data_IF_854262117689
#
_entry.id   IF_854262117689
#
_cell.length_a   1.000
_cell.length_b   1.000
_cell.length_c   1.000
_cell.angle_alpha   90.00
_cell.angle_beta   90.00
_cell.angle_gamma   90.00
#
_symmetry.space_group_name_H-M   'P 1'
#
loop_
_entity.id
_entity.type
_entity.pdbx_description
1 polymer ?
#
# COMPACT_ATOMS: atom_id res chain seq x y z
N UNK A 1 27.88 33.34 44.45
CA UNK A 1 26.80 34.40 43.97
C UNK A 1 26.83 33.40 42.33
N UNK A 2 25.43 33.21 42.09
CA UNK A 2 25.08 31.84 41.27
C UNK A 2 24.63 32.59 40.44
N UNK A 3 24.92 32.26 39.22
CA UNK A 3 24.42 32.59 37.66
C UNK A 3 24.06 31.74 37.20
N UNK A 4 23.20 31.03 37.05
CA UNK A 4 22.27 30.02 36.08
C UNK A 4 21.74 30.81 34.81
N UNK A 5 22.67 29.71 33.81
CA UNK A 5 22.10 30.08 32.09
C UNK A 5 21.61 28.62 32.34
N UNK A 6 20.34 29.05 32.13
CA UNK A 6 19.19 27.78 31.60
C UNK A 6 19.28 28.05 29.89
N UNK A 7 19.18 26.96 29.50
CA UNK A 7 19.08 26.73 27.80
C UNK A 7 17.91 27.33 27.12
N UNK A 8 17.68 28.65 27.05
CA UNK A 8 16.53 28.67 25.68
C UNK A 8 16.17 27.45 24.77
N UNK A 9 14.71 27.21 25.20
CA UNK A 9 14.46 26.33 24.93
C UNK A 9 13.54 26.66 23.16
N UNK A 10 14.36 27.27 22.32
CA UNK A 10 14.38 27.33 21.10
C UNK A 10 13.21 26.50 20.58
N UNK A 11 11.92 26.98 20.37
CA UNK A 11 11.06 26.34 19.65
C UNK A 11 11.27 26.28 18.72
N UNK A 12 10.66 24.47 18.29
CA UNK A 12 11.43 23.91 17.18
C UNK A 12 10.40 24.33 16.05
N UNK A 13 10.49 25.37 15.19
CA UNK A 13 9.80 25.66 14.22
C UNK A 13 9.30 24.38 13.22
N UNK A 14 8.00 23.80 12.80
CA UNK A 14 8.26 22.73 11.84
C UNK A 14 8.72 22.91 10.48
N UNK A 15 9.68 22.21 10.48
CA UNK A 15 10.86 22.20 9.29
C UNK A 15 9.66 22.22 8.28
N UNK A 16 10.00 23.40 7.59
CA UNK A 16 9.16 23.36 6.00
C UNK A 16 9.65 22.42 4.91
N UNK A 17 8.72 21.08 4.84
CA UNK A 17 9.60 19.88 4.21
C UNK A 17 9.87 20.14 2.57
N UNK A 18 11.20 19.88 2.86
CA UNK A 18 12.10 20.03 1.91
C UNK A 18 11.47 18.81 0.79
N UNK A 19 12.26 19.07 -0.94
CA UNK A 19 11.92 18.59 -1.56
C UNK A 19 11.65 16.84 -1.40
N UNK A 20 12.49 16.53 -0.47
CA UNK A 20 12.64 15.23 -0.59
C UNK A 20 11.65 14.37 0.49
N UNK A 21 11.14 15.64 1.13
CA UNK A 21 9.47 15.03 1.92
C UNK A 21 8.11 14.67 1.41
N UNK A 22 7.94 15.88 0.29
CA UNK A 22 7.04 15.35 -0.76
C UNK A 22 6.98 14.22 -1.51
N UNK A 23 7.72 13.86 -2.41
CA UNK A 23 8.53 12.34 -2.79
C UNK A 23 8.14 11.38 -1.89
N UNK A 24 9.02 11.40 -0.77
CA UNK A 24 8.85 10.68 0.41
C UNK A 24 7.41 10.24 0.75
N UNK A 25 6.78 11.66 1.02
CA UNK A 25 4.99 11.24 1.21
C UNK A 25 3.76 10.65 0.03
N UNK A 26 4.35 10.73 -1.18
CA UNK A 26 3.83 10.68 -2.39
C UNK A 26 4.01 8.89 -2.13
N UNK A 27 5.24 8.38 -2.16
CA UNK A 27 5.35 7.03 -2.34
C UNK A 27 5.00 6.40 -0.86
N UNK A 28 4.83 6.67 0.30
CA UNK A 28 4.20 6.47 1.49
C UNK A 28 2.84 6.10 1.40
N UNK A 29 2.16 7.47 0.28
CA UNK A 29 0.82 6.73 0.07
C UNK A 29 0.59 5.25 -0.89
N UNK A 30 1.32 5.09 -1.38
CA UNK A 30 1.44 3.90 -2.45
C UNK A 30 1.64 2.89 -1.37
N UNK A 31 2.51 3.08 -0.63
CA UNK A 31 2.76 2.03 0.47
C UNK A 31 1.71 1.54 1.18
N UNK A 32 1.41 2.84 2.02
CA UNK A 32 -0.02 2.83 2.66
C UNK A 32 -1.46 2.04 1.63
N UNK A 33 -1.79 2.55 0.62
CA UNK A 33 -2.45 2.17 0.00
C UNK A 33 -2.22 0.31 -0.90
N UNK A 34 -1.17 0.14 -1.31
CA UNK A 34 -1.12 -1.37 -1.25
C UNK A 34 -1.09 -2.55 -0.04
N UNK A 35 -0.77 -1.84 1.08
CA UNK A 35 -1.04 -2.71 2.35
C UNK A 35 -2.68 -2.61 2.81
N UNK A 36 -3.31 -1.44 2.90
CA UNK A 36 -4.84 -1.38 3.03
C UNK A 36 -5.87 -2.29 2.29
N UNK A 37 -5.42 -2.39 0.74
CA UNK A 37 -5.59 -3.23 0.19
C UNK A 37 -5.55 -4.68 0.43
N UNK A 38 -4.85 -5.04 0.78
CA UNK A 38 -4.30 -6.18 1.49
C UNK A 38 -5.18 -6.82 2.36
N UNK A 39 -5.13 -5.97 3.29
CA UNK A 39 -5.58 -5.98 4.41
C UNK A 39 -7.12 -6.12 4.45
N UNK A 40 -7.83 -5.10 4.27
CA UNK A 40 -9.12 -5.19 3.68
C UNK A 40 -9.40 -6.08 3.12
N UNK A 41 -8.76 -6.85 2.10
CA UNK A 41 -9.15 -7.97 0.77
C UNK A 41 -9.57 -9.20 2.14
N UNK A 42 -8.36 -9.42 2.79
CA UNK A 42 -8.85 -10.18 4.03
C UNK A 42 -9.95 -10.11 5.24
N UNK A 43 -10.19 -9.06 5.13
CA UNK A 43 -12.00 -9.07 5.75
C UNK A 43 -12.63 -9.22 4.89
N UNK A 44 -12.60 -8.88 4.08
CA UNK A 44 -13.70 -9.25 2.86
C UNK A 44 -13.76 -10.48 2.72
N UNK A 45 -13.07 -11.65 2.49
CA UNK A 45 -13.27 -13.11 1.88
C UNK A 45 -14.32 -13.21 2.11
N UNK A 46 -14.71 -13.44 3.44
CA UNK A 46 -16.07 -14.15 3.72
C UNK A 46 -17.37 -13.70 2.96
N UNK A 47 -17.26 -11.94 2.77
CA UNK A 47 -18.22 -11.26 2.27
C UNK A 47 -18.18 -11.59 0.73
N UNK A 48 -17.02 -12.34 0.24
CA UNK A 48 -16.92 -12.12 -1.62
C UNK A 48 -17.25 -13.40 -1.32
N UNK A 49 -17.07 -14.72 -0.80
CA UNK A 49 -18.12 -15.84 -0.54
C UNK A 49 -19.52 -15.77 -0.45
N UNK A 50 -20.28 -15.45 0.34
CA UNK A 50 -21.84 -15.41 0.05
C UNK A 50 -22.58 -14.51 -1.28
N UNK A 51 -21.45 -13.45 -1.18
CA UNK A 51 -22.12 -12.38 -2.41
C UNK A 51 -21.91 -13.38 -3.79
N UNK A 52 -20.65 -13.93 -4.12
CA UNK A 52 -20.01 -14.58 -5.27
C UNK A 52 -20.78 -15.93 -5.52
N UNK A 53 -20.91 -16.52 -4.11
CA UNK A 53 -21.08 -18.26 -3.73
C UNK A 53 -19.41 -18.76 -4.57
N UNK A 54 -18.87 -18.09 -4.27
CA UNK A 54 -16.70 -18.51 -4.90
C UNK A 54 -16.72 -19.85 -3.43
N UNK A 55 -16.27 -21.00 -4.46
CA UNK A 55 -15.22 -22.10 -3.64
C UNK A 55 -14.10 -21.37 -3.05
N UNK A 56 -13.65 -21.88 -1.56
CA UNK A 56 -13.13 -21.79 -1.10
C UNK A 56 -11.72 -21.91 -1.64
N UNK A 57 -11.15 -22.99 -2.66
CA UNK A 57 -10.14 -22.48 -3.90
C UNK A 57 -9.98 -21.00 -4.70
N UNK A 58 -10.98 -20.35 -4.54
CA UNK A 58 -10.89 -18.99 -5.37
C UNK A 58 -10.40 -18.35 -4.17
N UNK A 59 -10.85 -18.40 -3.22
CA UNK A 59 -10.40 -17.62 -2.00
C UNK A 59 -9.33 -17.39 -1.65
N UNK A 60 -8.52 -18.84 -1.57
CA UNK A 60 -7.22 -19.14 -1.42
C UNK A 60 -6.26 -18.12 -2.57
N UNK A 61 -6.58 -18.59 -4.14
CA UNK A 61 -6.20 -18.07 -4.93
C UNK A 61 -6.18 -16.28 -4.98
N UNK A 62 -7.08 -15.45 -4.21
CA UNK A 62 -7.23 -13.90 -4.39
C UNK A 62 -6.07 -13.63 -3.54
N UNK A 63 -5.23 -14.58 -1.75
CA UNK A 63 -4.73 -14.04 -1.44
C UNK A 63 -3.07 -14.52 -2.02
N UNK A 64 -3.22 -15.58 -2.23
CA UNK A 64 -2.10 -16.38 -3.06
C UNK A 64 -1.67 -16.21 -4.14
N UNK A 65 -2.10 -15.49 -5.38
CA UNK A 65 -1.92 -15.27 -6.50
C UNK A 65 -1.39 -13.92 -6.72
N UNK A 66 -2.26 -12.92 -5.15
CA UNK A 66 -1.15 -11.99 -5.39
C UNK A 66 -0.17 -11.57 -4.87
N UNK A 67 0.26 -12.50 -3.33
CA UNK A 67 1.55 -12.67 -2.94
C UNK A 67 2.55 -12.99 -4.11
N UNK A 68 1.90 -14.24 -4.67
CA UNK A 68 3.03 -14.62 -5.99
C UNK A 68 3.46 -13.93 -6.93
N UNK A 69 2.39 -13.34 -7.14
CA UNK A 69 2.55 -12.25 -8.66
C UNK A 69 3.43 -11.30 -7.60
N UNK A 70 2.94 -10.50 -6.95
CA UNK A 70 4.31 -9.64 -6.00
C UNK A 70 5.46 -10.06 -5.67
N UNK A 71 5.52 -11.24 -5.22
CA UNK A 71 6.82 -11.42 -4.88
C UNK A 71 7.96 -11.67 -6.27
N UNK A 72 7.04 -12.30 -7.30
CA UNK A 72 7.79 -12.44 -8.26
C UNK A 72 8.28 -11.43 -9.36
N UNK A 73 7.28 -10.42 -8.99
CA UNK A 73 7.65 -8.89 -9.72
C UNK A 73 8.86 -8.08 -8.54
N UNK A 74 8.93 -8.31 -7.69
CA UNK A 74 9.78 -7.41 -6.74
C UNK A 74 11.22 -7.79 -7.30
N UNK A 75 11.71 -8.30 -7.69
CA UNK A 75 13.11 -8.54 -8.00
C UNK A 75 13.24 -8.01 -9.24
N UNK A 76 12.54 -8.48 -10.49
CA UNK A 76 12.91 -7.41 -11.62
C UNK A 76 12.70 -6.19 -11.79
N UNK A 77 11.23 -5.93 -10.52
CA UNK A 77 11.30 -4.02 -11.03
C UNK A 77 12.45 -3.40 -10.22
N UNK A 78 12.89 -4.18 -8.97
CA UNK A 78 13.75 -3.40 -8.40
C UNK A 78 15.35 -3.16 -9.54
N UNK A 79 15.95 -3.94 -10.04
CA UNK A 79 16.62 -4.13 -11.22
C UNK A 79 15.90 -3.15 -12.14
N UNK A 80 15.22 -3.01 -12.63
CA UNK A 80 14.60 -2.24 -14.10
C UNK A 80 14.40 -1.06 -13.19
N UNK A 81 14.30 -0.68 -12.11
CA UNK A 81 14.42 0.67 -11.52
C UNK A 81 15.66 1.27 -11.64
N UNK A 82 16.55 0.45 -10.91
CA UNK A 82 17.90 0.80 -11.43
C UNK A 82 18.49 1.38 -12.49
N UNK A 83 18.16 0.46 -13.57
CA UNK A 83 18.39 0.82 -15.39
C UNK A 83 17.81 1.98 -15.86
N UNK A 84 16.31 2.18 -15.32
CA UNK A 84 15.06 2.90 -16.00
C UNK A 84 14.74 3.91 -15.52
N UNK A 85 15.20 4.14 -13.86
CA UNK A 85 14.49 4.97 -13.20
C UNK A 85 13.39 4.73 -12.19
N UNK A 86 13.01 5.27 -10.73
CA UNK A 86 12.30 4.47 -10.10
C UNK A 86 11.17 5.29 -10.18
N UNK A 87 10.73 6.19 -10.49
CA UNK A 87 9.70 7.46 -10.56
C UNK A 87 8.41 6.72 -12.28
N UNK A 88 9.20 6.00 -13.19
CA UNK A 88 8.32 5.57 -14.09
C UNK A 88 7.75 4.72 -13.75
N UNK A 89 8.95 3.30 -13.28
CA UNK A 89 8.17 2.42 -12.53
C UNK A 89 6.92 2.41 -11.25
N UNK A 90 7.48 3.27 -10.65
CA UNK A 90 5.77 3.68 -9.76
C UNK A 90 4.69 4.26 -10.21
N UNK A 91 5.03 5.11 -11.48
CA UNK A 91 4.10 5.77 -11.88
C UNK A 91 3.17 4.33 -12.38
N UNK A 92 3.77 3.47 -13.41
CA UNK A 92 3.35 2.39 -14.14
C UNK A 92 2.47 1.36 -13.22
N UNK A 93 3.40 1.20 -11.72
CA UNK A 93 2.72 0.36 -11.38
C UNK A 93 1.50 0.35 -10.24
N UNK A 94 1.89 1.77 -9.96
CA UNK A 94 0.99 2.54 -9.46
C UNK A 94 -0.78 2.39 -10.36
N UNK A 95 -0.45 2.80 -11.42
CA UNK A 95 -1.37 2.50 -12.62
C UNK A 95 -2.43 1.46 -12.37
N UNK A 96 -1.00 0.30 -12.89
CA UNK A 96 -1.85 -1.22 -13.02
C UNK A 96 -2.29 -1.47 -11.52
N UNK A 97 -2.25 -1.42 -10.81
CA UNK A 97 -2.44 -1.70 -9.07
C UNK A 97 -3.79 -0.44 -9.01
N UNK A 98 -4.32 -0.04 -9.26
CA UNK A 98 -5.73 0.68 -8.98
C UNK A 98 -6.39 0.62 -10.38
N UNK A 99 -6.55 0.07 -11.67
CA UNK A 99 -6.68 -0.24 -12.61
C UNK A 99 -7.54 -1.40 -12.09
N UNK A 100 -6.77 -2.55 -11.87
CA UNK A 100 -6.67 -4.13 -11.21
C UNK A 100 -7.51 -3.66 -10.15
N UNK A 101 -7.59 -3.11 -9.16
CA UNK A 101 -7.90 -2.47 -7.90
C UNK A 101 -10.25 -2.30 -8.59
N UNK A 102 -10.12 -1.24 -9.60
CA UNK A 102 -11.41 -1.21 -10.07
C UNK A 102 -12.09 -2.27 -10.82
N UNK A 103 -11.12 -3.36 -11.41
CA UNK A 103 -11.75 -4.18 -12.00
C UNK A 103 -12.40 -5.71 -10.84
N UNK A 104 -11.69 -5.35 -9.92
CA UNK A 104 -11.56 -6.07 -8.62
C UNK A 104 -13.20 -5.49 -7.89
N UNK A 105 -13.58 -4.30 -7.81
CA UNK A 105 -15.14 -4.07 -7.73
C UNK A 105 -16.10 -3.86 -8.21
N UNK A 106 -15.91 -4.15 -9.74
CA UNK A 106 -16.79 -4.55 -10.68
C UNK A 106 -17.13 -5.99 -11.03
N UNK A 107 -16.21 -7.27 -10.85
CA UNK A 107 -16.25 -8.39 -11.01
C UNK A 107 -17.70 -8.60 -10.85
N UNK A 108 -17.74 -10.15 -11.97
CA UNK A 108 -19.01 -10.74 -11.24
C UNK A 108 -18.86 -12.23 -11.51
N UNK A 109 -17.83 -12.69 -11.32
CA UNK A 109 -17.02 -14.08 -10.80
C UNK A 109 -16.03 -14.02 -10.38
N UNK A 110 -15.78 -15.18 -9.40
CA UNK A 110 -14.48 -15.00 -8.43
C UNK A 110 -13.53 -15.47 -9.56
N UNK A 111 -13.42 -16.34 -10.48
CA UNK A 111 -12.03 -16.03 -11.54
C UNK A 111 -11.80 -14.70 -11.51
N UNK A 112 -12.90 -14.00 -11.74
CA UNK A 112 -12.14 -12.24 -12.27
C UNK A 112 -11.57 -11.57 -11.59
N UNK A 113 -12.09 -11.74 -10.00
CA UNK A 113 -11.59 -11.50 -9.24
C UNK A 113 -10.15 -12.29 -8.79
N UNK A 114 -9.90 -12.95 -8.94
CA UNK A 114 -8.41 -13.82 -8.91
C UNK A 114 -7.33 -13.11 -10.01
N UNK A 115 -8.22 -13.35 -11.01
CA UNK A 115 -6.72 -12.95 -12.09
C UNK A 115 -6.73 -11.74 -11.96
N UNK A 116 -7.85 -10.41 -11.64
CA UNK A 116 -7.24 -9.02 -11.16
C UNK A 116 -6.72 -8.80 -10.06
N UNK A 117 -6.28 -9.53 -8.87
CA UNK A 117 -5.30 -9.59 -7.61
C UNK A 117 -4.50 -10.11 -8.21
N UNK A 118 -4.48 -11.13 -9.26
CA UNK A 118 -2.37 -11.33 -9.74
C UNK A 118 -2.23 -9.89 -10.15
N UNK A 119 -3.10 -9.55 -11.31
CA UNK A 119 -2.25 -8.62 -11.79
C UNK A 119 -2.59 -7.05 -10.89
N UNK A 120 -2.92 -6.80 -10.07
CA UNK A 120 -2.71 -6.30 -8.94
C UNK A 120 -1.48 -6.40 -8.30
N UNK A 121 -1.61 -7.46 -7.08
CA UNK A 121 -0.43 -7.96 -6.92
C UNK A 121 1.41 -7.72 -7.63
N UNK A 122 1.34 -8.06 -8.94
CA UNK A 122 1.98 -7.15 -10.29
C UNK A 122 2.56 -6.35 -9.80
N UNK A 123 1.59 -5.28 -10.03
CA UNK A 123 1.30 -3.58 -9.87
C UNK A 123 2.12 -3.21 -8.41
N UNK A 124 1.58 -3.74 -7.80
CA UNK A 124 2.50 -3.63 -5.97
C UNK A 124 3.73 -3.93 -6.19
N UNK A 125 3.75 -5.13 -6.76
CA UNK A 125 5.59 -5.39 -6.97
C UNK A 125 6.07 -4.47 -7.65
N UNK A 126 5.25 -4.02 -9.06
CA UNK A 126 6.30 -3.38 -9.75
C UNK A 126 6.78 -1.85 -8.49
N UNK A 127 5.99 -1.21 -7.92
CA UNK A 127 6.02 -0.13 -7.66
C UNK A 127 6.57 -0.17 -6.44
N UNK A 128 6.94 -1.17 -5.54
CA UNK A 128 7.51 -1.27 -4.37
C UNK A 128 8.50 -0.62 -3.97
N UNK A 129 9.49 -1.36 -4.67
CA UNK A 129 11.22 -1.21 -4.95
C UNK A 129 11.38 0.65 -4.86
N UNK A 130 10.16 1.25 -5.39
CA UNK A 130 10.39 2.66 -5.85
C UNK A 130 10.60 3.15 -4.68
N UNK A 131 10.21 3.00 -3.17
CA UNK A 131 9.58 3.54 -2.10
C UNK A 131 10.97 3.21 -1.52
N UNK A 132 11.12 2.18 -1.50
CA UNK A 132 12.70 2.34 -0.94
C UNK A 132 14.02 3.24 -1.20
N UNK A 133 13.95 2.79 -3.12
CA UNK A 133 15.20 3.88 -3.62
C UNK A 133 14.85 5.12 -3.02
N UNK A 134 13.35 5.72 -3.70
CA UNK A 134 13.18 7.30 -3.44
C UNK A 134 13.66 7.03 -1.93
N UNK A 135 13.26 6.90 -0.84
CA UNK A 135 14.35 7.09 0.82
C UNK A 135 15.05 7.68 0.25
N UNK A 136 16.10 6.11 -0.04
CA UNK A 136 17.62 6.03 -0.07
C UNK A 136 18.05 7.45 -0.93
N UNK A 137 17.16 7.92 -2.22
CA UNK A 137 18.14 8.80 -3.19
C UNK A 137 17.64 10.24 -2.12
N UNK A 138 16.48 10.61 -1.38
CA UNK A 138 16.23 11.80 -0.91
C UNK A 138 16.60 12.04 0.22
N UNK A 139 17.52 10.81 0.99
CA UNK A 139 17.74 11.40 2.68
C UNK A 139 19.17 10.67 2.80
N UNK A 140 20.18 11.54 3.31
CA UNK A 140 21.32 11.00 3.65
C UNK A 140 21.48 10.90 5.76
N UNK A 141 22.53 10.13 5.91
CA UNK A 141 22.69 9.80 7.23
C UNK A 141 21.26 9.51 8.21
N UNK A 142 21.16 10.38 9.53
CA UNK A 142 20.11 10.52 10.21
C UNK A 142 18.60 10.59 9.91
N UNK A 143 18.22 11.34 8.91
CA UNK A 143 17.37 11.75 7.92
C UNK A 143 16.43 10.27 7.52
N UNK A 144 17.73 9.69 6.69
CA UNK A 144 17.20 8.47 6.71
C UNK A 144 16.43 7.26 7.14
N UNK A 145 17.24 7.36 8.57
CA UNK A 145 16.43 6.11 9.61
C UNK A 145 15.58 6.47 10.18
N UNK A 146 14.75 7.99 9.92
CA UNK A 146 13.95 8.91 10.32
C UNK A 146 12.97 8.21 8.91
N UNK A 147 13.06 8.17 7.98
CA UNK A 147 12.31 8.29 7.03
C UNK A 147 11.82 6.71 6.93
N UNK A 148 12.51 5.62 6.92
CA UNK A 148 12.37 4.19 7.32
C UNK A 148 11.28 4.41 8.64
N UNK A 149 11.70 5.20 9.37
CA UNK A 149 10.56 4.78 10.34
C UNK A 149 9.44 5.46 10.51
N UNK A 150 9.51 6.14 9.43
CA UNK A 150 7.65 6.57 8.71
C UNK A 150 7.55 5.63 7.91
N UNK A 151 8.23 5.09 6.81
CA UNK A 151 7.58 3.91 6.06
C UNK A 151 7.08 2.91 7.02
N UNK A 152 7.56 2.05 8.51
CA UNK A 152 7.49 1.65 9.15
C UNK A 152 6.07 1.59 10.28
N UNK A 153 5.96 2.97 10.72
CA UNK A 153 4.80 3.49 11.43
C UNK A 153 3.66 3.58 10.13
N UNK A 154 3.66 3.74 8.68
CA UNK A 154 2.80 3.89 7.85
C UNK A 154 2.24 2.37 7.61
N UNK A 155 3.26 1.28 7.70
CA UNK A 155 2.90 -0.27 7.60
C UNK A 155 2.07 -0.18 8.70
N UNK A 156 2.61 -0.76 9.72
CA UNK A 156 1.92 -0.29 11.12
C UNK A 156 0.21 0.12 11.17
N UNK A 157 0.51 1.32 10.77
CA UNK A 157 -0.84 2.14 10.42
C UNK A 157 -2.04 1.21 9.72
N UNK A 158 -1.57 1.14 8.84
CA UNK A 158 -2.32 0.42 7.77
C UNK A 158 -2.52 -0.64 8.20
N UNK A 159 -2.06 -1.95 8.55
CA UNK A 159 -2.02 -2.69 9.11
C UNK A 159 -3.37 -2.89 10.29
N UNK A 160 -3.65 -2.36 11.29
CA UNK A 160 -4.25 -1.80 12.29
C UNK A 160 -5.73 -1.15 11.47
N UNK A 161 -5.66 0.19 10.85
CA UNK A 161 -6.73 0.46 10.03
C UNK A 161 -7.32 -0.32 9.29
N UNK A 162 -7.00 -1.22 8.29
CA UNK A 162 -6.95 -1.88 7.40
C UNK A 162 -8.61 -2.88 7.82
N UNK A 163 -8.59 -3.25 9.12
CA UNK A 163 -9.60 -4.72 9.39
C UNK A 163 -10.70 -3.68 9.86
N UNK A 164 -10.23 -2.46 10.60
CA UNK A 164 -11.66 -1.42 10.80
C UNK A 164 -12.25 -0.66 9.96
N UNK A 165 -11.69 -0.37 8.73
CA UNK A 165 -12.08 0.01 7.48
C UNK A 165 -12.92 -0.96 7.01
N UNK A 166 -12.08 -1.74 6.31
CA UNK A 166 -13.13 -3.13 5.47
C UNK A 166 -14.31 -3.51 6.49
N UNK A 167 -14.13 -4.12 7.59
CA UNK A 167 -15.67 -4.33 8.43
C UNK A 167 -16.83 -2.93 8.53
N UNK A 168 -16.06 -1.39 8.49
CA UNK A 168 -17.29 -0.60 8.60
C UNK A 168 -17.56 -0.33 7.16
N UNK A 169 -16.89 -0.56 6.15
CA UNK A 169 -17.42 -1.04 4.81
C UNK A 169 -18.55 -1.95 4.49
N UNK A 170 -17.93 -2.78 5.08
CA UNK A 170 -18.82 -3.93 4.74
C UNK A 170 -19.85 -3.69 5.63
N UNK A 171 -20.55 -3.48 6.66
CA UNK A 171 -21.51 -3.14 7.84
C UNK A 171 -22.40 -2.36 6.86
N UNK A 172 -21.79 -0.93 6.41
CA UNK A 172 -22.48 -0.05 5.74
C UNK A 172 -23.04 -0.42 4.41
N UNK A 173 -22.10 -0.83 3.62
CA UNK A 173 -22.46 -1.26 2.50
C UNK A 173 -23.40 -2.73 1.89
N UNK A 174 -23.57 -3.50 3.20
CA UNK A 174 -24.57 -4.44 3.55
C UNK A 174 -23.75 -6.10 3.08
N UNK A 175 -23.97 -7.15 3.60
CA UNK A 175 -23.06 -8.10 3.59
C UNK A 175 -22.85 -8.92 2.44
N UNK A 176 -23.84 -8.59 1.05
CA UNK A 176 -23.86 -9.20 0.14
C UNK A 176 -23.03 -8.43 -0.96
N UNK A 177 -22.94 -7.23 -1.05
CA UNK A 177 -21.98 -6.73 -1.92
C UNK A 177 -21.31 -5.32 -1.67
N UNK A 178 -20.81 -5.56 -0.29
CA UNK A 178 -20.18 -4.35 0.57
C UNK A 178 -18.46 -4.83 0.16
N UNK A 179 -18.14 -5.80 -0.69
CA UNK A 179 -16.75 -5.95 -0.33
C UNK A 179 -16.61 -5.25 -1.94
N UNK A 180 -17.42 -5.11 -2.81
CA UNK A 180 -17.14 -4.31 -3.94
C UNK A 180 -16.94 -2.93 -3.70
N UNK A 181 -17.02 -2.51 -2.75
CA UNK A 181 -16.74 -0.96 -2.17
C UNK A 181 -15.27 -0.74 -1.45
N UNK A 182 -15.23 -1.82 -0.79
CA UNK A 182 -13.76 -2.68 -0.27
C UNK A 182 -12.31 -2.15 -1.49
N UNK A 183 -12.86 -2.58 -2.93
CA UNK A 183 -11.69 -2.63 -3.78
C UNK A 183 -11.80 -0.77 -4.61
N UNK A 184 -12.75 -0.35 -4.08
CA UNK A 184 -12.84 1.22 -4.38
C UNK A 184 -12.45 2.24 -3.60
N UNK A 185 -11.96 1.95 -2.55
CA UNK A 185 -10.88 2.66 -1.47
C UNK A 185 -9.82 2.76 -1.59
#
# INVERSE_FOLDING_TARGET
>A
MTTGTGPDRATAAPAAAGPGWRAVSIVLVGAFMALLDTTIVNVALPSIRAGLHAPASSLEWIVAGYALAYGLALVPAGRAGDRFGHKPLFLIGLTIFTLASVACGIAQHPAEIVIARVVQGFGAGVFYPAIAATIQLSFTGPARSRAFGVLGATIGVSTAIGPLLGGLIIAAAGARDGWRWVFLV
#
